data_IF_504417176330
#
_entry.id   IF_504417176330
#
_cell.length_a   1.000
_cell.length_b   1.000
_cell.length_c   1.000
_cell.angle_alpha   90.00
_cell.angle_beta   90.00
_cell.angle_gamma   90.00
#
_symmetry.space_group_name_H-M   'P 1'
#
loop_
_entity.id
_entity.type
_entity.pdbx_description
1 polymer ?
#
# COMPACT_ATOMS: atom_id res chain seq x y z
N UNK A 1 16.67 5.91 0.85
CA UNK A 1 16.31 6.66 -0.21
C UNK A 1 14.47 6.20 -0.30
N UNK A 2 13.51 7.21 -0.60
CA UNK A 2 12.27 6.68 -0.80
C UNK A 2 12.39 6.15 -2.08
N UNK A 3 12.18 5.50 -2.79
CA UNK A 3 12.09 4.97 -4.25
C UNK A 3 10.89 5.98 -4.75
N UNK A 4 10.80 6.92 -5.65
CA UNK A 4 9.68 7.47 -7.04
C UNK A 4 9.31 6.02 -7.07
N UNK A 5 7.64 6.38 -7.25
CA UNK A 5 6.84 5.25 -7.42
C UNK A 5 6.82 5.67 -8.93
N UNK A 6 6.99 4.35 -9.64
CA UNK A 6 7.05 4.63 -11.30
C UNK A 6 5.47 4.07 -11.84
N UNK A 7 4.98 4.70 -12.45
CA UNK A 7 3.96 4.32 -13.37
C UNK A 7 3.92 2.94 -13.76
N UNK A 8 5.09 3.04 -14.26
CA UNK A 8 5.26 0.94 -14.95
C UNK A 8 4.34 0.25 -13.11
N UNK A 9 4.59 0.50 -12.00
CA UNK A 9 4.41 -0.14 -11.02
C UNK A 9 2.67 -0.31 -10.48
N UNK A 10 1.74 0.44 -11.46
CA UNK A 10 0.65 0.32 -11.31
C UNK A 10 -0.45 -0.51 -12.37
N UNK A 11 -1.20 -0.94 -11.76
CA UNK A 11 -1.96 -1.33 -13.12
C UNK A 11 -2.96 -0.78 -13.44
N UNK A 12 -3.49 -1.12 -15.00
CA UNK A 12 -4.47 -0.32 -15.65
C UNK A 12 -5.26 -0.07 -15.04
N UNK A 13 -5.88 0.87 -14.84
CA UNK A 13 -7.32 2.09 -13.83
C UNK A 13 -6.67 1.87 -12.37
N UNK A 14 -5.92 1.68 -11.73
CA UNK A 14 -5.06 1.63 -10.51
C UNK A 14 -5.45 2.99 -10.16
N UNK A 15 -5.83 4.04 -9.03
CA UNK A 15 -5.68 5.70 -8.68
C UNK A 15 -4.07 5.24 -7.75
N UNK A 16 -3.68 5.75 -8.18
CA UNK A 16 -2.55 6.49 -7.26
C UNK A 16 -2.19 6.77 -6.08
N UNK A 17 -3.47 7.59 -5.43
CA UNK A 17 -3.40 7.71 -4.13
C UNK A 17 -4.17 6.05 -3.41
N UNK A 18 -5.08 5.48 -4.19
CA UNK A 18 -5.21 4.43 -3.76
C UNK A 18 -4.30 3.01 -3.48
N UNK A 19 -3.32 3.29 -4.29
CA UNK A 19 -1.69 2.62 -4.41
C UNK A 19 -1.41 2.58 -2.89
N UNK A 20 -0.86 4.09 -3.15
CA UNK A 20 0.18 4.76 -2.16
C UNK A 20 -0.74 4.44 -0.61
N UNK A 21 -1.96 4.75 -0.53
CA UNK A 21 -2.35 4.78 1.05
C UNK A 21 -2.47 3.19 1.27
N UNK A 22 -2.71 2.09 0.76
CA UNK A 22 -2.72 0.42 0.43
C UNK A 22 -1.39 0.31 0.59
N UNK A 23 -0.29 0.91 0.21
CA UNK A 23 1.26 0.42 0.27
C UNK A 23 1.57 0.87 2.21
N UNK A 24 1.14 1.99 2.63
CA UNK A 24 1.04 2.73 3.91
C UNK A 24 0.32 1.65 4.90
N UNK A 25 -0.63 1.08 4.37
CA UNK A 25 -1.13 0.86 5.51
C UNK A 25 -0.70 -0.93 5.71
N UNK A 26 0.02 -1.69 4.60
CA UNK A 26 0.72 -2.90 4.83
C UNK A 26 1.89 -2.51 5.07
N UNK A 27 2.74 -1.16 5.17
CA UNK A 27 3.96 -0.99 5.93
C UNK A 27 3.87 -0.53 7.42
N UNK A 28 2.84 -0.67 7.80
CA UNK A 28 2.22 -0.28 9.15
C UNK A 28 1.77 -1.42 9.99
N UNK A 29 1.67 -2.72 9.18
CA UNK A 29 1.20 -3.79 9.41
C UNK A 29 2.38 -4.38 10.41
N UNK A 30 3.29 -4.45 8.67
CA UNK A 30 4.92 -4.55 8.86
C UNK A 30 5.32 -4.04 10.21
N UNK A 31 5.19 -2.96 10.12
CA UNK A 31 6.19 -2.50 11.31
C UNK A 31 5.38 -3.07 13.04
N UNK A 32 4.07 -3.05 12.71
CA UNK A 32 3.23 -3.56 14.00
C UNK A 32 3.57 -4.71 14.36
N UNK A 33 3.76 -5.82 13.50
CA UNK A 33 4.42 -7.07 13.76
C UNK A 33 5.45 -7.73 14.33
N UNK A 34 6.43 -6.69 13.66
CA UNK A 34 7.56 -6.92 14.03
C UNK A 34 7.91 -6.34 15.50
N UNK A 35 7.25 -5.08 15.95
CA UNK A 35 7.33 -4.51 17.50
C UNK A 35 6.50 -5.37 18.39
N UNK A 36 5.04 -6.35 18.06
CA UNK A 36 5.27 -7.36 18.71
C UNK A 36 5.61 -8.65 19.12
N UNK A 37 6.19 -9.12 18.29
CA UNK A 37 7.24 -9.80 18.18
C UNK A 37 8.79 -9.71 18.66
N UNK A 38 8.72 -8.30 18.66
CA UNK A 38 10.39 -7.29 18.84
C UNK A 38 11.71 -7.83 18.48
N UNK A 39 10.68 -8.08 16.99
CA UNK A 39 11.76 -8.18 15.94
C UNK A 39 12.39 -6.90 15.55
N UNK A 40 13.63 -6.98 15.43
CA UNK A 40 14.27 -5.57 14.56
C UNK A 40 14.26 -5.26 13.14
N UNK A 41 13.71 -4.99 12.39
CA UNK A 41 13.39 -4.35 11.12
C UNK A 41 14.43 -3.74 10.71
N UNK A 42 15.50 -4.65 10.18
CA UNK A 42 16.51 -3.83 8.99
C UNK A 42 16.74 -3.05 7.86
N UNK A 43 15.40 -3.47 7.09
CA UNK A 43 14.80 -2.72 6.18
C UNK A 43 13.44 -1.92 6.55
N UNK A 44 13.35 -0.68 5.52
CA UNK A 44 12.08 0.22 5.73
C UNK A 44 11.00 -0.93 5.76
N UNK A 45 10.04 -0.70 6.55
CA UNK A 45 8.33 -1.04 6.01
C UNK A 45 8.10 -1.04 5.22
N UNK A 46 8.33 0.29 4.83
CA UNK A 46 7.53 0.94 3.19
C UNK A 46 8.51 -0.24 1.86
N UNK A 47 9.31 -0.33 2.17
CA UNK A 47 10.25 -1.12 1.33
C UNK A 47 9.96 -2.47 0.94
N UNK A 48 9.38 -3.14 2.38
CA UNK A 48 9.45 -4.48 2.20
C UNK A 48 8.26 -4.78 2.08
N UNK A 49 6.71 -3.58 2.27
CA UNK A 49 5.73 -3.50 1.45
C UNK A 49 5.37 -3.47 -0.19
N UNK A 50 6.39 -2.56 -0.48
CA UNK A 50 6.94 -2.52 -2.37
C UNK A 50 7.29 -3.93 -2.35
N UNK A 51 8.07 -4.94 -2.05
CA UNK A 51 8.35 -6.57 -2.55
C UNK A 51 7.78 -7.04 -2.38
N UNK A 52 6.47 -7.15 -1.14
CA UNK A 52 5.53 -8.04 -0.70
C UNK A 52 4.51 -7.62 -2.09
N UNK A 53 4.10 -6.78 -1.87
CA UNK A 53 3.50 -5.97 -3.68
C UNK A 53 3.85 -6.81 -5.16
N UNK A 54 5.30 -6.07 -4.89
CA UNK A 54 5.35 -6.84 -6.23
C UNK A 54 6.00 -8.57 -6.37
N UNK A 55 5.79 -9.00 -5.50
CA UNK A 55 5.38 -10.77 -5.24
C UNK A 55 4.14 -11.56 -4.73
N UNK A 56 3.00 -10.40 -5.46
CA UNK A 56 1.96 -10.27 -5.00
C UNK A 56 1.22 -11.14 -3.84
N UNK A 57 2.01 -10.85 -2.74
CA UNK A 57 1.48 -11.92 -1.83
C UNK A 57 0.38 -10.85 -1.15
N UNK A 58 -0.36 -9.85 -1.69
CA UNK A 58 -1.50 -8.87 -1.10
C UNK A 58 -1.99 -7.80 -2.63
N UNK A 59 -3.44 -7.41 -2.72
CA UNK A 59 -4.09 -6.85 -3.59
C UNK A 59 -4.77 -5.85 -2.96
N UNK A 60 -3.90 -4.52 -3.50
CA UNK A 60 -4.79 -3.00 -3.47
C UNK A 60 -6.69 -3.24 -4.03
N UNK A 61 -7.69 -3.20 -3.36
CA UNK A 61 -8.85 -3.49 -3.87
C UNK A 61 -9.25 -1.87 -3.04
N UNK A 62 -9.70 -1.31 -4.38
CA UNK A 62 -10.47 -0.01 -4.40
C UNK A 62 -11.61 -0.42 -4.78
N UNK A 63 -12.14 0.07 -3.45
CA UNK A 63 -14.16 0.10 -2.76
C UNK A 63 -14.44 1.62 -3.50
N UNK A 64 -14.70 1.59 -4.59
CA UNK A 64 -15.59 3.01 -4.84
C UNK A 64 -16.57 3.38 -3.97
N UNK A 65 -16.18 4.14 -2.95
CA UNK A 65 -17.01 4.71 -2.13
C UNK A 65 -17.65 5.93 -3.18
N UNK A 66 -19.30 5.78 -3.39
CA UNK A 66 -19.94 7.06 -3.96
C UNK A 66 -19.02 8.40 -3.34
N UNK A 67 -18.61 9.21 -4.05
CA UNK A 67 -18.21 10.76 -3.56
C UNK A 67 -19.31 10.95 -3.42
N UNK A 68 -19.66 11.62 -1.98
CA UNK A 68 -20.81 12.16 -1.29
C UNK A 68 -21.49 12.97 -2.43
N UNK A 69 -20.87 14.03 -3.35
CA UNK A 69 -21.37 14.24 -4.58
C UNK A 69 -22.09 13.70 -5.41
N UNK A 70 -22.01 12.43 -5.40
CA UNK A 70 -22.45 11.36 -6.54
C UNK A 70 -24.16 11.00 -6.08
N UNK A 71 -24.12 11.42 -4.64
CA UNK A 71 -25.64 10.58 -3.67
C UNK A 71 -26.36 11.87 -3.90
N UNK A 72 -26.34 13.00 -5.03
CA UNK A 72 -27.57 13.60 -5.34
C UNK A 72 -28.40 13.60 -6.93
N UNK A 73 -28.72 12.34 -6.96
CA UNK A 73 -29.96 12.06 -7.89
C UNK A 73 -31.40 12.06 -7.53
#
# INVERSE_FOLDING_TARGET
MIKPIEDSSLGPNQSRYSFVVGIAKRAREIAGEAEEKGDILIEKPVDLALEEYAEHKFKIVETPEPNDDDLEM
#
